data_IF_526728489387
#
_entry.id   IF_526728489387
#
_cell.length_a   1.000
_cell.length_b   1.000
_cell.length_c   1.000
_cell.angle_alpha   90.00
_cell.angle_beta   90.00
_cell.angle_gamma   90.00
#
_symmetry.space_group_name_H-M   'P 1'
#
loop_
_entity.id
_entity.type
_entity.pdbx_description
1 polymer ?
2 water ?
#
# COMPACT_ATOMS: atom_id res chain seq x y z
N UNK A 17 10.60 0.75 17.42
CA UNK A 17 9.56 0.67 16.39
C UNK A 17 9.04 2.06 16.01
N UNK A 18 8.09 2.08 15.08
CA UNK A 18 7.60 3.31 14.52
C UNK A 18 8.23 3.57 13.16
N UNK A 19 7.54 4.31 12.29
CA UNK A 19 8.11 4.62 10.99
C UNK A 19 9.27 5.61 11.08
N UNK A 20 10.23 5.45 10.19
CA UNK A 20 11.38 6.33 10.08
C UNK A 20 10.94 7.62 9.37
N UNK A 21 10.91 8.72 10.12
CA UNK A 21 10.35 9.96 9.58
C UNK A 21 11.17 10.46 8.39
N UNK A 22 12.50 10.37 8.47
CA UNK A 22 13.34 10.79 7.35
C UNK A 22 13.02 9.96 6.11
N UNK A 23 12.92 8.64 6.26
CA UNK A 23 12.63 7.79 5.11
C UNK A 23 11.28 8.08 4.51
N UNK A 24 10.27 8.31 5.36
CA UNK A 24 8.95 8.69 4.87
C UNK A 24 9.00 10.02 4.12
N UNK A 25 9.70 11.01 4.72
CA UNK A 25 9.77 12.33 4.11
C UNK A 25 10.35 12.27 2.70
N UNK A 26 11.49 11.60 2.54
CA UNK A 26 12.10 11.48 1.22
C UNK A 26 11.17 10.77 0.24
N UNK A 27 10.37 9.82 0.72
CA UNK A 27 9.44 9.13 -0.17
C UNK A 27 8.41 10.11 -0.75
N UNK A 28 7.80 10.93 0.11
CA UNK A 28 6.79 11.87 -0.35
C UNK A 28 7.40 12.98 -1.19
N UNK A 29 8.64 13.37 -0.91
CA UNK A 29 9.29 14.37 -1.76
C UNK A 29 9.57 13.80 -3.14
N UNK A 30 9.89 12.51 -3.20
CA UNK A 30 10.11 11.86 -4.49
C UNK A 30 8.81 11.72 -5.27
N UNK A 31 7.77 11.13 -4.67
CA UNK A 31 6.57 10.78 -5.42
C UNK A 31 5.52 11.87 -5.45
N UNK A 32 5.49 12.77 -4.47
CA UNK A 32 4.51 13.84 -4.45
C UNK A 32 3.14 13.45 -3.93
N UNK A 33 2.96 12.21 -3.47
CA UNK A 33 1.70 11.77 -2.92
C UNK A 33 1.46 12.38 -1.54
N UNK A 34 0.19 12.54 -1.19
CA UNK A 34 -0.18 12.91 0.16
C UNK A 34 -0.08 11.69 1.07
N UNK A 35 0.03 11.94 2.37
CA UNK A 35 0.04 10.84 3.35
C UNK A 35 -0.68 11.35 4.58
N UNK A 36 -1.85 10.79 4.88
CA UNK A 36 -2.71 11.28 5.94
C UNK A 36 -2.84 10.22 7.02
N UNK A 37 -2.50 10.61 8.25
CA UNK A 37 -2.46 9.70 9.37
C UNK A 37 -3.70 9.96 10.22
N UNK A 38 -4.55 8.96 10.36
CA UNK A 38 -5.71 9.03 11.25
C UNK A 38 -5.60 7.91 12.27
N UNK A 39 -6.55 7.87 13.20
CA UNK A 39 -6.51 6.81 14.18
C UNK A 39 -6.76 5.50 13.45
N UNK A 40 -5.86 4.55 13.63
CA UNK A 40 -5.96 3.25 13.03
C UNK A 40 -5.59 3.13 11.57
N UNK A 41 -5.07 4.18 10.94
CA UNK A 41 -4.84 4.07 9.50
C UNK A 41 -3.81 5.08 9.01
N UNK A 42 -3.01 4.66 8.04
CA UNK A 42 -2.16 5.57 7.29
C UNK A 42 -2.58 5.46 5.82
N UNK A 43 -3.00 6.58 5.22
CA UNK A 43 -3.49 6.59 3.85
C UNK A 43 -2.51 7.34 2.96
N UNK A 44 -1.92 6.62 2.01
CA UNK A 44 -0.99 7.14 1.03
C UNK A 44 -1.75 7.40 -0.26
N UNK A 45 -1.64 8.63 -0.78
CA UNK A 45 -2.45 8.94 -1.94
C UNK A 45 -3.93 8.99 -1.60
N UNK A 46 -4.76 8.57 -2.55
CA UNK A 46 -6.19 8.53 -2.38
C UNK A 46 -6.88 9.88 -2.28
N UNK A 47 -6.86 10.66 -3.37
CA UNK A 47 -6.33 10.38 -4.72
C UNK A 47 -4.81 10.56 -4.85
N UNK A 48 -4.21 9.93 -5.86
CA UNK A 48 -2.81 10.22 -6.20
C UNK A 48 -2.72 11.61 -6.79
N UNK A 49 -1.52 12.12 -7.04
CA UNK A 49 -1.42 13.39 -7.78
C UNK A 49 -2.02 13.22 -9.17
N UNK A 50 -2.76 14.23 -9.63
CA UNK A 50 -3.43 14.04 -10.91
C UNK A 50 -2.44 13.95 -12.07
N UNK A 51 -1.17 14.28 -11.85
CA UNK A 51 -0.14 14.00 -12.84
C UNK A 51 0.09 12.51 -12.99
N UNK A 52 -0.07 11.76 -11.90
CA UNK A 52 -0.02 10.30 -11.98
C UNK A 52 -1.28 9.76 -12.61
N UNK A 53 -2.44 10.27 -12.20
CA UNK A 53 -3.71 9.70 -12.62
C UNK A 53 -4.80 10.73 -12.44
N UNK A 54 -5.41 11.16 -13.55
CA UNK A 54 -6.65 11.92 -13.52
C UNK A 54 -7.78 10.99 -13.93
N UNK A 55 -8.91 11.10 -13.23
CA UNK A 55 -10.02 10.21 -13.50
C UNK A 55 -10.78 9.83 -12.25
N UNK A 56 -11.93 9.20 -12.45
CA UNK A 56 -12.77 8.79 -11.31
C UNK A 56 -12.09 7.67 -10.53
N UNK A 57 -12.52 7.51 -9.28
CA UNK A 57 -11.94 6.49 -8.41
C UNK A 57 -11.98 5.13 -9.10
N UNK A 58 -10.88 4.37 -9.08
CA UNK A 58 -10.86 3.07 -9.76
C UNK A 58 -11.87 2.11 -9.17
N UNK A 59 -12.48 1.32 -10.05
CA UNK A 59 -13.61 0.49 -9.70
C UNK A 59 -13.26 -0.93 -9.29
N UNK A 60 -14.18 -1.84 -9.59
CA UNK A 60 -14.08 -3.20 -9.08
C UNK A 60 -12.90 -3.91 -9.68
N UNK A 61 -12.19 -4.70 -8.87
CA UNK A 61 -11.07 -5.45 -9.36
C UNK A 61 -9.75 -4.71 -9.36
N UNK A 62 -9.71 -3.49 -8.84
CA UNK A 62 -8.52 -2.65 -8.85
C UNK A 62 -7.78 -2.63 -7.52
N UNK A 63 -8.34 -3.27 -6.49
CA UNK A 63 -7.80 -3.20 -5.14
C UNK A 63 -7.25 -4.56 -4.73
N UNK A 64 -6.09 -4.57 -4.08
CA UNK A 64 -5.51 -5.80 -3.56
C UNK A 64 -5.44 -5.73 -2.05
N UNK A 65 -5.63 -6.89 -1.41
CA UNK A 65 -5.34 -7.04 0.00
C UNK A 65 -3.89 -7.48 0.09
N UNK A 66 -3.13 -6.87 1.02
CA UNK A 66 -1.73 -7.26 1.28
C UNK A 66 -1.67 -7.69 2.74
N UNK A 67 -1.30 -8.94 2.98
CA UNK A 67 -1.29 -9.50 4.31
C UNK A 67 0.10 -9.96 4.71
N UNK A 68 0.23 -10.28 6.01
CA UNK A 68 1.49 -10.72 6.60
C UNK A 68 2.59 -9.70 6.41
N UNK A 69 2.22 -8.42 6.47
CA UNK A 69 3.23 -7.35 6.48
C UNK A 69 3.93 -7.33 7.82
N UNK A 70 5.25 -7.35 7.88
CA UNK A 70 5.94 -7.21 9.16
C UNK A 70 5.47 -5.95 9.87
N UNK A 71 5.27 -6.06 11.19
CA UNK A 71 4.53 -5.04 11.92
C UNK A 71 5.31 -3.72 12.06
N UNK A 72 6.61 -3.72 11.78
CA UNK A 72 7.41 -2.51 11.86
C UNK A 72 7.84 -2.00 10.48
N UNK A 73 7.11 -2.37 9.43
CA UNK A 73 7.42 -2.01 8.05
C UNK A 73 6.39 -1.02 7.56
N UNK A 74 6.84 0.05 6.92
CA UNK A 74 5.96 1.17 6.58
C UNK A 74 6.10 1.51 5.10
N UNK A 75 5.64 2.71 4.71
CA UNK A 75 5.43 3.01 3.30
C UNK A 75 6.74 3.15 2.53
N UNK A 76 7.83 3.52 3.20
CA UNK A 76 9.10 3.63 2.51
C UNK A 76 9.55 2.30 1.92
N UNK A 77 9.07 1.18 2.47
CA UNK A 77 9.34 -0.12 1.90
C UNK A 77 8.22 -0.62 1.00
N UNK A 78 6.96 -0.39 1.39
CA UNK A 78 5.84 -0.96 0.67
C UNK A 78 5.65 -0.29 -0.69
N UNK A 79 5.79 1.03 -0.75
CA UNK A 79 5.43 1.76 -1.96
C UNK A 79 6.38 1.41 -3.10
N UNK A 80 7.71 1.42 -2.91
CA UNK A 80 8.58 1.04 -4.03
C UNK A 80 8.34 -0.36 -4.55
N UNK A 81 7.97 -1.30 -3.68
CA UNK A 81 7.70 -2.65 -4.15
C UNK A 81 6.45 -2.66 -5.01
N UNK A 82 5.34 -2.13 -4.50
CA UNK A 82 4.09 -2.28 -5.24
C UNK A 82 3.99 -1.36 -6.44
N UNK A 83 4.79 -0.29 -6.47
CA UNK A 83 4.92 0.51 -7.69
C UNK A 83 5.47 -0.31 -8.85
N UNK A 84 6.12 -1.44 -8.57
CA UNK A 84 6.56 -2.28 -9.67
C UNK A 84 5.39 -2.89 -10.42
N UNK A 85 4.22 -3.05 -9.76
CA UNK A 85 3.06 -3.54 -10.50
C UNK A 85 2.43 -2.45 -11.36
N UNK A 86 2.42 -1.22 -10.88
CA UNK A 86 1.86 -0.10 -11.60
C UNK A 86 1.62 1.06 -10.64
N UNK A 87 1.18 2.21 -11.16
CA UNK A 87 0.99 3.38 -10.30
C UNK A 87 -0.11 3.16 -9.27
N UNK A 88 0.16 3.61 -8.05
CA UNK A 88 -0.73 3.39 -6.91
C UNK A 88 -1.78 4.49 -6.89
N UNK A 89 -3.06 4.12 -6.77
CA UNK A 89 -4.08 5.13 -6.53
C UNK A 89 -4.19 5.45 -5.04
N UNK A 90 -4.22 4.42 -4.21
CA UNK A 90 -4.14 4.65 -2.74
C UNK A 90 -3.52 3.45 -2.04
N UNK A 91 -2.95 3.68 -0.87
CA UNK A 91 -2.42 2.59 -0.01
C UNK A 91 -2.93 2.91 1.40
N UNK A 92 -3.69 2.00 1.99
CA UNK A 92 -4.17 2.20 3.37
C UNK A 92 -3.54 1.13 4.26
N UNK A 93 -2.53 1.50 5.03
CA UNK A 93 -1.86 0.58 5.96
C UNK A 93 -2.60 0.68 7.30
N UNK A 94 -3.21 -0.41 7.71
CA UNK A 94 -4.00 -0.37 8.94
C UNK A 94 -3.06 -0.41 10.15
N UNK A 95 -3.36 0.40 11.16
CA UNK A 95 -2.50 0.61 12.32
C UNK A 95 -3.19 0.17 13.61
N UNK A 96 -2.38 -0.32 14.54
CA UNK A 96 -2.85 -0.64 15.88
C UNK A 96 -2.68 0.62 16.73
N UNK A 97 -3.76 1.29 17.14
CA UNK A 97 -3.57 2.54 17.89
C UNK A 97 -2.96 2.34 19.26
N UNK A 98 -2.93 1.11 19.79
CA UNK A 98 -2.34 0.89 21.10
C UNK A 98 -0.82 0.72 21.03
N UNK A 99 -0.34 -0.03 20.04
CA UNK A 99 1.08 -0.32 19.94
C UNK A 99 1.82 0.65 19.03
N UNK A 100 1.13 1.38 18.17
CA UNK A 100 1.82 2.23 17.21
C UNK A 100 2.54 1.48 16.13
N UNK A 101 2.28 0.19 15.98
CA UNK A 101 2.76 -0.61 14.85
C UNK A 101 1.59 -0.87 13.90
N UNK A 102 1.90 -1.31 12.69
CA UNK A 102 0.80 -1.64 11.79
C UNK A 102 0.14 -2.95 12.22
N UNK A 103 -1.07 -3.19 11.69
CA UNK A 103 -1.84 -4.38 12.04
C UNK A 103 -1.43 -5.63 11.23
N UNK A 104 -0.44 -5.53 10.36
CA UNK A 104 -0.06 -6.65 9.53
C UNK A 104 -0.70 -6.69 8.15
N UNK A 105 -1.55 -5.72 7.81
CA UNK A 105 -2.17 -5.75 6.50
C UNK A 105 -2.49 -4.34 6.02
N UNK A 106 -2.81 -4.26 4.73
CA UNK A 106 -3.00 -3.02 4.02
C UNK A 106 -3.91 -3.30 2.83
N UNK A 107 -4.57 -2.26 2.33
CA UNK A 107 -5.26 -2.35 1.06
C UNK A 107 -4.59 -1.40 0.07
N UNK A 108 -4.42 -1.83 -1.17
CA UNK A 108 -3.78 -1.01 -2.18
C UNK A 108 -4.72 -0.95 -3.38
N UNK A 109 -5.15 0.25 -3.74
CA UNK A 109 -5.92 0.45 -4.95
C UNK A 109 -4.97 0.87 -6.05
N UNK A 110 -4.99 0.15 -7.17
CA UNK A 110 -4.28 0.59 -8.37
C UNK A 110 -5.21 1.34 -9.32
N UNK A 111 -4.60 1.89 -10.38
CA UNK A 111 -5.37 2.69 -11.34
C UNK A 111 -6.06 1.85 -12.40
N UNK A 112 -5.78 0.54 -12.46
CA UNK A 112 -6.45 -0.33 -13.39
C UNK A 112 -6.41 -1.76 -12.91
N UNK A 113 -7.30 -2.56 -13.48
CA UNK A 113 -7.40 -3.98 -13.14
C UNK A 113 -6.09 -4.71 -13.45
N UNK A 114 -5.46 -4.36 -14.57
CA UNK A 114 -4.26 -5.05 -15.01
C UNK A 114 -3.12 -4.89 -14.02
N UNK A 115 -2.95 -3.68 -13.47
CA UNK A 115 -1.92 -3.44 -12.46
C UNK A 115 -2.21 -4.21 -11.17
N UNK A 116 -3.48 -4.25 -10.73
CA UNK A 116 -3.81 -5.02 -9.55
C UNK A 116 -3.48 -6.50 -9.75
N UNK A 117 -3.84 -7.06 -10.90
CA UNK A 117 -3.48 -8.46 -11.17
C UNK A 117 -1.96 -8.63 -11.21
N UNK A 118 -1.24 -7.66 -11.76
CA UNK A 118 0.21 -7.73 -11.76
C UNK A 118 0.78 -7.69 -10.34
N UNK A 119 0.13 -6.97 -9.41
CA UNK A 119 0.59 -6.96 -8.03
C UNK A 119 0.46 -8.34 -7.38
N UNK A 120 -0.63 -9.05 -7.69
CA UNK A 120 -0.75 -10.44 -7.24
C UNK A 120 0.35 -11.30 -7.84
N UNK A 121 0.56 -11.19 -9.15
CA UNK A 121 1.55 -12.03 -9.82
C UNK A 121 2.96 -11.77 -9.31
N UNK A 122 3.32 -10.51 -9.08
CA UNK A 122 4.68 -10.20 -8.65
C UNK A 122 4.87 -10.36 -7.14
N UNK A 123 3.87 -9.98 -6.34
CA UNK A 123 4.11 -9.79 -4.92
C UNK A 123 3.47 -10.83 -4.01
N UNK A 124 2.53 -11.65 -4.48
CA UNK A 124 2.07 -12.73 -3.61
C UNK A 124 3.29 -13.63 -3.33
N UNK A 125 3.51 -13.93 -2.05
CA UNK A 125 4.63 -14.73 -1.53
C UNK A 125 5.95 -13.97 -1.52
N UNK A 126 5.96 -12.68 -1.82
CA UNK A 126 7.23 -11.96 -1.90
C UNK A 126 7.88 -11.88 -0.50
N UNK A 127 9.15 -12.29 -0.40
CA UNK A 127 9.87 -12.30 0.87
C UNK A 127 10.40 -10.89 1.16
N UNK A 128 9.53 -10.03 1.70
CA UNK A 128 9.86 -8.62 1.87
C UNK A 128 10.94 -8.42 2.94
N UNK A 129 10.98 -9.27 3.95
CA UNK A 129 12.06 -9.35 4.91
C UNK A 129 12.43 -10.83 5.04
N UNK A 130 13.63 -11.14 5.51
CA UNK A 130 14.03 -12.55 5.63
C UNK A 130 13.00 -13.36 6.40
N UNK A 131 12.54 -14.45 5.79
CA UNK A 131 11.56 -15.33 6.40
C UNK A 131 10.13 -14.84 6.42
N UNK A 132 9.84 -13.67 5.84
CA UNK A 132 8.51 -13.05 5.95
C UNK A 132 7.94 -12.83 4.55
N UNK A 133 6.99 -13.69 4.16
CA UNK A 133 6.41 -13.68 2.82
C UNK A 133 5.07 -12.96 2.86
N UNK A 134 4.87 -12.05 1.92
CA UNK A 134 3.58 -11.36 1.84
C UNK A 134 2.51 -12.29 1.27
N UNK A 135 1.27 -12.02 1.65
CA UNK A 135 0.10 -12.58 0.97
C UNK A 135 -0.61 -11.48 0.21
N UNK A 136 -0.83 -11.68 -1.09
CA UNK A 136 -1.48 -10.66 -1.92
C UNK A 136 -2.58 -11.29 -2.73
N UNK A 137 -3.78 -10.68 -2.71
CA UNK A 137 -4.87 -11.15 -3.55
C UNK A 137 -5.77 -9.99 -3.95
N UNK A 138 -6.55 -10.20 -5.02
CA UNK A 138 -7.56 -9.21 -5.38
C UNK A 138 -8.57 -9.15 -4.25
N UNK A 139 -8.88 -7.94 -3.80
CA UNK A 139 -9.86 -7.74 -2.74
C UNK A 139 -11.25 -7.76 -3.37
N UNK A 140 -12.08 -8.70 -2.92
CA UNK A 140 -13.44 -8.87 -3.43
C UNK A 140 -14.39 -8.83 -2.25
N UNK A 141 -15.67 -8.70 -2.54
CA UNK A 141 -16.67 -8.67 -1.49
C UNK A 141 -17.10 -10.10 -1.13
N UNK A 142 -17.62 -10.25 0.09
CA UNK A 142 -18.12 -11.54 0.54
C UNK A 142 -19.53 -11.76 -0.02
N UNK A 143 -20.20 -12.80 0.46
CA UNK A 143 -21.52 -13.14 -0.02
C UNK A 143 -22.53 -13.21 1.14
#
# INVERSE_FOLDING_TARGET
>A
MGSSHHHHHQENLYFQSGPDEAKIKALLERTGYTLDVTTGQRKYGGPPPDSVYSGVQPGIGTEVFVGKIPRDLYEDELVPLFEKAGPIWDLRLMMDPLSGQNRGYAFITFCGKEAAQEAVKLCDSYEIRPGKHLGVCISVANN
#
